data_IF_611436935494
#
_entry.id   IF_611436935494
#
_cell.length_a   1.000
_cell.length_b   1.000
_cell.length_c   1.000
_cell.angle_alpha   90.00
_cell.angle_beta   90.00
_cell.angle_gamma   90.00
#
_symmetry.space_group_name_H-M   'P 1'
#
loop_
_entity.id
_entity.type
_entity.pdbx_description
1 polymer ?
#
# COMPACT_ATOMS: atom_id res chain seq x y z
N UNK A 1 60.29 72.87 0.09
CA UNK A 1 58.82 73.63 1.00
C UNK A 1 57.54 73.29 0.16
N UNK A 2 56.99 72.38 0.57
CA UNK A 2 55.67 72.20 0.67
C UNK A 2 55.27 71.15 -0.18
N UNK A 3 54.98 70.54 0.53
CA UNK A 3 53.87 68.65 0.66
C UNK A 3 52.57 69.79 1.15
N UNK A 4 51.44 69.91 0.00
CA UNK A 4 50.51 70.14 0.86
C UNK A 4 49.25 70.20 -0.32
N UNK A 5 49.48 69.32 -1.73
CA UNK A 5 48.86 68.97 -2.44
C UNK A 5 48.11 67.50 -3.05
N UNK A 6 48.80 66.41 -2.35
CA UNK A 6 48.29 65.22 -2.64
C UNK A 6 47.16 64.36 -1.42
N UNK A 7 46.72 65.63 -0.41
CA UNK A 7 45.46 64.81 0.48
C UNK A 7 44.65 64.35 0.11
N UNK A 8 43.76 65.40 -1.20
CA UNK A 8 41.88 65.74 -1.42
C UNK A 8 41.68 64.92 -2.62
N UNK A 9 43.00 63.91 -3.06
CA UNK A 9 42.28 63.36 -4.46
C UNK A 9 41.87 61.42 -3.71
N UNK A 10 42.10 61.05 -2.93
CA UNK A 10 42.11 59.78 -2.95
C UNK A 10 41.08 59.72 -1.50
N UNK A 11 39.94 60.89 -1.35
CA UNK A 11 38.74 60.69 -0.59
C UNK A 11 37.32 61.01 -1.48
N UNK A 12 37.55 61.31 -2.62
CA UNK A 12 36.42 61.30 -3.54
C UNK A 12 36.21 59.20 -4.33
N UNK A 13 37.12 58.92 -4.48
CA UNK A 13 36.80 56.95 -5.41
C UNK A 13 36.40 56.19 -4.15
N UNK A 14 36.11 56.35 -3.14
CA UNK A 14 35.49 55.45 -2.10
C UNK A 14 34.08 55.27 -1.97
N UNK A 15 33.38 56.02 -2.63
CA UNK A 15 31.39 56.33 -2.46
C UNK A 15 30.79 55.78 -3.94
N UNK A 16 31.40 54.86 -4.54
CA UNK A 16 31.14 54.54 -5.99
C UNK A 16 30.75 53.12 -5.94
N UNK A 17 30.77 52.25 -4.98
CA UNK A 17 30.74 50.60 -5.26
C UNK A 17 30.02 50.50 -4.45
N UNK A 18 28.95 51.23 -3.40
CA UNK A 18 27.73 50.00 -2.54
C UNK A 18 26.42 50.32 -3.18
N UNK A 19 26.28 49.79 -4.35
CA UNK A 19 24.82 50.31 -4.81
C UNK A 19 24.96 48.88 -5.97
N UNK A 20 25.55 47.64 -6.09
CA UNK A 20 24.80 46.41 -6.76
C UNK A 20 24.86 45.42 -6.17
N UNK A 21 24.45 45.46 -4.41
CA UNK A 21 23.66 44.14 -3.90
C UNK A 21 22.24 44.20 -4.52
N UNK A 22 22.37 43.49 -5.61
CA UNK A 22 20.85 43.24 -6.10
C UNK A 22 20.39 42.44 -5.09
N UNK A 23 19.09 42.62 -4.50
CA UNK A 23 18.34 41.72 -3.64
C UNK A 23 18.57 40.82 -4.30
N UNK A 24 19.27 39.28 -4.04
CA UNK A 24 18.86 38.25 -4.50
C UNK A 24 17.26 37.91 -3.58
N UNK A 25 16.24 37.86 -3.54
CA UNK A 25 15.11 37.42 -3.17
C UNK A 25 15.68 35.78 -2.80
N UNK A 26 15.75 36.18 -1.14
CA UNK A 26 15.68 35.03 -0.73
C UNK A 26 14.49 34.56 -0.82
N UNK A 27 14.83 33.30 -1.90
CA UNK A 27 13.27 32.80 -1.71
C UNK A 27 12.99 31.74 -0.47
N UNK A 28 11.54 32.07 -0.12
CA UNK A 28 11.65 31.50 1.49
C UNK A 28 11.61 29.99 1.05
N UNK A 29 12.77 29.30 1.40
CA UNK A 29 12.16 27.71 1.26
C UNK A 29 10.44 26.76 1.57
N UNK A 30 10.28 27.70 2.16
CA UNK A 30 9.06 27.47 2.50
C UNK A 30 7.82 28.01 1.79
N UNK A 31 7.95 28.97 1.08
CA UNK A 31 6.94 30.21 -0.02
C UNK A 31 6.86 28.72 -1.41
N UNK A 32 5.64 29.37 -1.62
CA UNK A 32 4.74 28.22 -2.35
C UNK A 32 4.99 26.71 -2.54
N UNK A 33 4.89 26.46 -1.38
CA UNK A 33 4.82 25.07 -1.22
C UNK A 33 3.68 24.44 -1.42
N UNK A 34 3.19 23.37 -1.94
CA UNK A 34 1.75 22.80 -1.95
C UNK A 34 1.84 21.66 -1.20
N UNK A 35 1.23 21.34 0.00
CA UNK A 35 0.94 20.17 0.98
C UNK A 35 -0.39 19.46 0.70
N UNK A 36 -0.78 18.33 1.42
CA UNK A 36 -1.86 17.78 1.71
C UNK A 36 -1.95 17.70 3.16
N UNK A 37 -2.78 17.53 3.56
CA UNK A 37 -3.00 17.45 5.31
C UNK A 37 -2.80 15.77 5.44
N UNK A 38 -3.28 14.74 4.80
CA UNK A 38 -2.94 13.54 4.36
C UNK A 38 -2.19 13.10 3.23
N UNK A 39 -1.21 11.97 3.03
CA UNK A 39 -0.02 11.78 2.06
C UNK A 39 -1.16 10.60 1.63
N UNK A 40 -1.93 10.32 2.33
CA UNK A 40 -2.52 9.18 1.47
C UNK A 40 -4.33 9.28 2.19
N UNK A 41 -5.08 8.36 1.08
CA UNK A 41 -6.66 8.00 1.57
C UNK A 41 -6.95 6.93 0.99
N UNK A 42 -7.68 6.03 1.67
CA UNK A 42 -8.05 4.58 0.97
C UNK A 42 -9.51 4.89 1.20
N UNK A 43 -9.73 4.22 -0.09
CA UNK A 43 -11.66 4.09 -0.47
C UNK A 43 -11.60 2.17 -0.25
N UNK A 44 -12.94 1.64 0.56
CA UNK A 44 -13.55 0.60 -0.44
C UNK A 44 -13.35 0.21 -1.52
N UNK A 45 -13.88 -1.05 -2.35
CA UNK A 45 -13.66 -1.39 -3.47
C UNK A 45 -15.10 -0.85 -4.74
N UNK A 46 -15.98 -1.36 -3.73
CA UNK A 46 -17.61 -0.90 -4.28
C UNK A 46 -18.15 0.17 -3.02
N UNK A 47 -19.09 1.18 -4.08
CA UNK A 47 -19.55 1.65 -3.25
C UNK A 47 -18.72 2.76 -1.85
N UNK A 48 -18.14 3.08 -2.40
CA UNK A 48 -16.73 4.13 -1.63
C UNK A 48 -17.47 6.01 -1.57
N UNK A 49 -17.57 6.13 0.02
CA UNK A 49 -18.06 7.46 0.13
C UNK A 49 -17.01 8.39 -0.44
N UNK A 50 -17.31 10.04 -0.77
CA UNK A 50 -16.15 10.70 -1.29
C UNK A 50 -15.43 10.49 -0.07
N UNK A 51 -14.05 11.71 0.38
CA UNK A 51 -13.31 11.87 1.30
C UNK A 51 -13.10 13.42 1.17
N UNK A 52 -12.81 14.27 2.17
CA UNK A 52 -12.07 15.63 1.94
C UNK A 52 -10.89 15.44 2.24
N UNK A 53 -10.00 16.23 1.15
CA UNK A 53 -8.72 16.29 1.46
C UNK A 53 -7.84 18.08 1.84
N UNK A 54 -7.73 18.37 2.40
CA UNK A 54 -7.36 19.94 2.88
C UNK A 54 -6.10 19.89 2.13
N UNK A 55 -5.67 20.69 1.02
CA UNK A 55 -4.82 21.61 0.57
C UNK A 55 -4.37 22.48 0.91
N UNK A 56 -3.05 22.67 1.53
CA UNK A 56 -2.12 24.19 1.74
C UNK A 56 -0.91 24.60 0.99
N UNK A 57 -1.58 25.73 0.35
CA UNK A 57 -0.25 26.41 -0.38
C UNK A 57 -0.51 27.54 -0.25
N UNK A 58 0.61 28.35 -0.54
CA UNK A 58 0.67 30.30 -0.59
C UNK A 58 0.17 30.82 -1.34
N UNK A 59 -0.03 30.03 -2.62
CA UNK A 59 -0.52 30.57 -4.19
C UNK A 59 -1.19 29.74 -4.56
N UNK A 60 -1.36 29.82 -6.13
CA UNK A 60 -2.28 29.26 -7.25
C UNK A 60 -1.69 27.74 -7.39
N UNK A 61 -2.54 26.69 -7.22
CA UNK A 61 -1.88 25.20 -7.52
C UNK A 61 -2.87 24.77 -8.36
N UNK A 62 -2.40 23.58 -9.12
CA UNK A 62 -3.21 22.84 -10.14
C UNK A 62 -3.27 20.68 -9.67
N UNK A 63 -4.49 20.27 -9.50
CA UNK A 63 -3.57 18.66 -8.99
C UNK A 63 -4.17 17.52 -10.89
N UNK A 64 -2.94 17.19 -10.69
CA UNK A 64 -2.94 16.41 -11.67
C UNK A 64 -3.09 15.17 -11.30
N UNK A 65 -3.48 13.85 -11.96
CA UNK A 65 -4.08 12.54 -11.91
C UNK A 65 -4.44 11.61 -12.99
N UNK A 66 -3.45 11.24 -13.49
CA UNK A 66 -3.31 10.36 -14.43
C UNK A 66 -5.10 8.95 -14.40
N UNK A 67 -5.22 8.29 -13.60
CA UNK A 67 -6.04 7.96 -13.09
C UNK A 67 -7.03 7.95 -13.37
N UNK A 68 -7.85 7.20 -14.50
CA UNK A 68 -8.98 7.71 -15.18
C UNK A 68 -10.14 7.21 -13.72
N UNK A 69 -10.11 6.19 -12.86
CA UNK A 69 -10.93 5.66 -12.11
C UNK A 69 -11.05 7.00 -10.43
N UNK A 70 -10.24 8.02 -10.30
CA UNK A 70 -10.17 8.43 -9.15
C UNK A 70 -10.65 10.28 -9.99
N UNK A 71 -11.44 11.13 -9.31
CA UNK A 71 -11.89 12.53 -9.69
C UNK A 71 -11.66 13.06 -8.42
N UNK A 72 -10.91 14.08 -8.71
CA UNK A 72 -11.02 15.31 -7.70
C UNK A 72 -11.07 16.59 -7.59
N UNK A 73 -11.99 17.56 -7.16
CA UNK A 73 -12.76 18.45 -7.79
C UNK A 73 -12.23 19.48 -6.01
N UNK A 74 -12.14 21.12 -6.03
CA UNK A 74 -11.55 21.06 -7.03
C UNK A 74 -10.48 20.83 -7.88
N UNK A 75 -10.15 20.84 -9.48
CA UNK A 75 -8.12 20.47 -9.51
C UNK A 75 -7.48 21.28 -9.87
N UNK A 76 -8.20 22.94 -9.05
CA UNK A 76 -7.19 23.69 -8.86
C UNK A 76 -7.49 24.59 -7.73
N UNK A 77 -6.55 25.44 -7.55
CA UNK A 77 -6.82 25.99 -6.13
C UNK A 77 -6.13 27.45 -5.76
N UNK A 78 -6.25 28.28 -5.41
CA UNK A 78 -5.78 29.36 -4.79
C UNK A 78 -5.44 29.39 -2.84
N UNK A 79 -4.25 29.49 -2.29
CA UNK A 79 -4.11 29.25 -1.17
C UNK A 79 -4.91 27.89 -0.29
N UNK A 80 -5.46 28.01 0.60
CA UNK A 80 -5.97 26.43 1.19
C UNK A 80 -7.20 26.44 0.65
N UNK A 81 -7.14 25.00 0.37
CA UNK A 81 -8.39 24.91 -0.28
C UNK A 81 -8.90 23.13 -0.20
N UNK A 82 -10.48 23.10 0.45
CA UNK A 82 -10.74 21.80 0.76
C UNK A 82 -10.91 20.54 -0.59
N UNK A 83 -10.15 20.13 -0.93
CA UNK A 83 -10.52 19.00 -2.19
C UNK A 83 -11.09 17.80 -1.95
N UNK A 84 -12.55 17.45 -2.59
CA UNK A 84 -13.02 16.38 -2.47
C UNK A 84 -12.37 15.14 -3.39
N UNK A 85 -11.88 14.13 -3.22
CA UNK A 85 -11.66 12.62 -3.82
C UNK A 85 -12.77 11.90 -4.05
N UNK A 86 -12.95 11.41 -4.92
CA UNK A 86 -14.13 10.35 -4.84
C UNK A 86 -13.75 9.16 -6.23
N UNK A 87 -13.72 7.93 -6.11
CA UNK A 87 -13.61 6.95 -7.08
C UNK A 87 -14.95 6.10 -7.80
N UNK A 88 -14.00 5.56 -8.61
CA UNK A 88 -15.02 4.52 -9.42
C UNK A 88 -15.23 3.37 -8.66
N UNK A 89 -15.96 2.65 -8.80
CA UNK A 89 -15.88 1.09 -8.09
C UNK A 89 -15.19 0.31 -8.77
N UNK A 90 -14.39 -0.52 -7.89
CA UNK A 90 -12.90 -1.15 -8.66
C UNK A 90 -13.49 -2.82 -8.76
N UNK A 91 -14.40 -3.09 -10.27
CA UNK A 91 -15.16 -3.98 -10.72
C UNK A 91 -14.05 -4.49 -12.14
N UNK A 92 -13.85 -5.80 -12.18
CA UNK A 92 -12.97 -6.52 -13.21
C UNK A 92 -14.13 -6.48 -14.09
N UNK A 93 -14.41 -6.62 -15.92
CA UNK A 93 -14.96 -7.14 -16.94
C UNK A 93 -15.67 -7.83 -16.38
N UNK A 94 -15.49 -8.63 -15.79
CA UNK A 94 -16.81 -10.10 -15.40
C UNK A 94 -17.49 -9.69 -14.01
N UNK A 95 -17.63 -8.11 -13.19
CA UNK A 95 -18.32 -7.49 -12.83
C UNK A 95 -18.27 -7.94 -11.13
N UNK A 96 -17.05 -9.03 -11.05
CA UNK A 96 -16.30 -8.82 -9.69
C UNK A 96 -15.63 -8.22 -9.17
N UNK A 97 -15.38 -8.09 -8.01
CA UNK A 97 -14.18 -6.62 -7.45
C UNK A 97 -12.64 -7.00 -8.14
N UNK A 98 -12.05 -6.45 -8.59
CA UNK A 98 -10.86 -6.77 -9.02
C UNK A 98 -9.66 -6.16 -7.97
N UNK A 99 -8.60 -6.59 -8.32
CA UNK A 99 -7.12 -6.47 -7.79
C UNK A 99 -7.40 -4.91 -6.66
N UNK A 100 -6.79 -4.87 -5.57
CA UNK A 100 -6.48 -3.38 -5.29
C UNK A 100 -5.72 -2.65 -6.39
N UNK A 101 -5.87 -1.37 -5.97
CA UNK A 101 -5.44 -0.76 -6.85
C UNK A 101 -5.01 1.05 -5.95
N UNK A 102 -3.85 1.46 -6.60
CA UNK A 102 -3.55 2.85 -6.58
C UNK A 102 -3.23 4.11 -7.28
N UNK A 103 -3.22 5.21 -7.01
CA UNK A 103 -2.89 6.48 -8.04
C UNK A 103 -2.34 7.62 -6.80
N UNK A 104 -1.04 8.05 -8.06
CA UNK A 104 -0.97 9.19 -7.26
C UNK A 104 -1.43 10.34 -8.09
N UNK A 105 -1.91 11.82 -6.99
CA UNK A 105 -2.63 12.77 -7.38
C UNK A 105 -1.29 13.78 -7.13
N UNK A 106 -0.99 14.28 -7.88
CA UNK A 106 0.52 15.63 -8.03
C UNK A 106 -0.43 17.29 -7.30
N UNK A 107 -0.12 17.58 -6.51
CA UNK A 107 -0.55 19.35 -6.56
C UNK A 107 0.52 20.07 -6.49
N UNK A 108 0.39 20.70 -8.08
CA UNK A 108 1.67 21.50 -8.47
C UNK A 108 1.71 22.94 -8.30
N UNK A 109 2.10 23.63 -7.56
CA UNK A 109 2.25 25.06 -7.13
C UNK A 109 3.46 25.51 -8.29
N UNK A 110 3.72 26.91 -7.99
CA UNK A 110 4.57 27.35 -8.83
C UNK A 110 5.57 27.02 -9.07
N UNK A 111 6.43 26.41 -7.95
CA UNK A 111 7.87 25.99 -8.20
C UNK A 111 7.38 24.19 -7.85
N UNK A 112 8.02 23.19 -9.51
CA UNK A 112 8.20 21.90 -9.63
C UNK A 112 8.56 21.10 -8.06
N UNK A 113 9.57 21.60 -7.67
CA UNK A 113 10.43 21.09 -6.61
C UNK A 113 9.85 20.91 -5.02
N UNK A 114 7.98 21.58 -5.03
CA UNK A 114 7.90 21.97 -4.04
C UNK A 114 5.87 21.43 -4.09
N UNK A 115 5.92 20.43 -4.61
CA UNK A 115 4.55 19.81 -5.03
C UNK A 115 4.21 19.07 -3.60
N UNK A 116 2.57 18.90 -3.52
CA UNK A 116 1.89 18.21 -2.92
C UNK A 116 1.87 16.60 -3.66
N UNK A 117 1.75 15.80 -2.94
CA UNK A 117 1.43 14.48 -3.74
C UNK A 117 0.39 13.60 -2.35
N UNK A 118 -0.87 13.44 -3.04
CA UNK A 118 -2.04 12.43 -2.47
C UNK A 118 -1.74 11.17 -2.85
N UNK A 119 -1.09 9.86 -2.36
CA UNK A 119 -1.90 8.28 -2.57
C UNK A 119 -3.20 7.78 -2.35
N UNK A 120 -3.58 7.78 -3.30
CA UNK A 120 -5.35 7.37 -3.57
C UNK A 120 -5.09 5.52 -3.60
N UNK A 121 -5.55 4.80 -2.21
CA UNK A 121 -5.27 3.72 -2.21
C UNK A 121 -7.10 3.27 -2.30
N UNK A 122 -7.44 2.19 -3.17
CA UNK A 122 -9.02 1.83 -3.39
C UNK A 122 -8.30 0.23 -2.87
N UNK A 123 -9.23 -0.37 -2.22
CA UNK A 123 -9.40 -2.05 -1.95
C UNK A 123 -9.71 -3.03 -2.64
N UNK A 124 -9.95 -3.80 -2.69
CA UNK A 124 -9.80 -4.74 -3.62
C UNK A 124 -9.72 -6.39 -3.59
N UNK A 125 -10.03 -7.37 -4.16
CA UNK A 125 -9.67 -8.92 -4.42
C UNK A 125 -8.06 -9.16 -4.05
N UNK A 126 -7.62 -8.85 -3.07
CA UNK A 126 -6.18 -9.55 -2.88
C UNK A 126 -5.60 -10.69 -3.51
N UNK A 127 -7.05 -11.51 -3.52
CA UNK A 127 -6.22 -13.71 -4.45
C UNK A 127 -6.89 -13.24 -5.60
N UNK A 128 -7.23 -12.53 -6.61
CA UNK A 128 -8.17 -12.33 -7.55
C UNK A 128 -7.20 -13.03 -8.64
N UNK A 129 -5.89 -12.96 -8.55
CA UNK A 129 -5.10 -13.55 -9.75
C UNK A 129 -4.06 -14.33 -9.00
N UNK A 130 -4.65 -14.74 -8.08
CA UNK A 130 -3.92 -16.60 -7.85
C UNK A 130 -4.90 -17.55 -8.02
N UNK A 131 -4.13 -18.83 -8.28
CA UNK A 131 -4.62 -19.73 -9.38
C UNK A 131 -4.99 -20.40 -8.38
N UNK A 132 -6.25 -21.52 -8.62
CA UNK A 132 -6.63 -23.10 -7.73
C UNK A 132 -5.55 -23.98 -7.92
N UNK A 133 -5.30 -24.17 -6.60
CA UNK A 133 -4.03 -25.36 -6.59
C UNK A 133 -4.53 -26.62 -5.50
N UNK A 134 -3.51 -27.82 -5.41
CA UNK A 134 -3.67 -28.15 -4.18
C UNK A 134 -2.56 -27.88 -3.14
N UNK A 135 -2.30 -28.68 -2.18
CA UNK A 135 -1.59 -27.80 -0.64
C UNK A 135 -0.26 -28.43 -1.36
N UNK A 136 -0.12 -29.57 -2.18
CA UNK A 136 1.29 -30.00 -2.23
C UNK A 136 1.65 -29.18 -3.63
N UNK A 137 0.93 -28.54 -4.29
CA UNK A 137 1.50 -27.62 -5.04
C UNK A 137 1.45 -26.03 -4.54
N UNK A 138 0.65 -25.26 -3.86
CA UNK A 138 0.75 -24.71 -2.91
C UNK A 138 1.86 -24.59 -1.97
N UNK A 139 2.34 -25.48 -1.43
CA UNK A 139 3.76 -26.12 -1.04
C UNK A 139 4.91 -25.53 -1.41
N UNK A 140 5.06 -25.33 -2.93
CA UNK A 140 6.23 -25.53 -3.68
C UNK A 140 6.17 -23.79 -4.55
N UNK A 141 4.74 -23.14 -3.97
CA UNK A 141 5.51 -21.49 -4.62
C UNK A 141 6.61 -20.83 -3.79
N UNK A 142 7.06 -20.14 -4.25
CA UNK A 142 7.99 -18.81 -3.70
C UNK A 142 7.10 -18.19 -2.77
N UNK A 143 7.78 -17.74 -1.23
CA UNK A 143 7.77 -16.89 -0.51
C UNK A 143 6.72 -15.85 -0.89
N UNK A 144 5.77 -15.10 -0.06
CA UNK A 144 5.14 -13.86 -1.15
C UNK A 144 4.07 -14.48 -1.96
N UNK A 145 4.12 -15.55 -2.35
CA UNK A 145 3.11 -15.84 -3.65
C UNK A 145 1.71 -16.51 -3.04
N UNK A 146 0.34 -15.29 -3.72
CA UNK A 146 -1.01 -16.22 -3.10
C UNK A 146 -1.43 -17.60 -3.73
N UNK A 147 -2.03 -18.06 -3.32
CA UNK A 147 -2.63 -19.76 -3.66
C UNK A 147 -3.75 -19.53 -3.56
N UNK A 148 -4.93 -20.30 -3.52
CA UNK A 148 -6.11 -20.62 -3.39
C UNK A 148 -6.36 -22.61 -3.57
N UNK A 149 -7.10 -22.52 -2.40
CA UNK A 149 -6.92 -24.04 -2.08
C UNK A 149 -8.85 -24.22 -2.17
N UNK A 150 -9.33 -24.93 -3.21
CA UNK A 150 -10.37 -24.68 -3.35
C UNK A 150 -11.36 -25.34 -2.33
N UNK A 151 -10.76 -26.58 -1.94
CA UNK A 151 -11.49 -27.13 -0.65
C UNK A 151 -10.19 -28.20 0.19
N UNK A 152 -10.15 -27.58 1.42
CA UNK A 152 -9.36 -28.78 2.54
C UNK A 152 -10.11 -29.24 3.69
N UNK A 153 -9.76 -30.36 4.65
CA UNK A 153 -10.32 -30.51 5.18
C UNK A 153 -9.80 -29.96 6.67
N UNK A 154 -10.30 -29.45 7.81
CA UNK A 154 -9.55 -28.92 8.83
C UNK A 154 -9.10 -30.03 9.80
N UNK A 155 -8.38 -30.87 10.23
CA UNK A 155 -7.64 -32.30 10.72
C UNK A 155 -7.12 -31.61 12.47
N UNK A 156 -6.99 -30.70 12.33
CA UNK A 156 -6.66 -30.08 13.57
C UNK A 156 -6.64 -28.52 13.85
N UNK A 157 -6.60 -28.08 14.81
CA UNK A 157 -6.66 -26.57 15.14
C UNK A 157 -5.48 -26.11 16.37
N UNK A 158 -5.29 -25.30 16.89
CA UNK A 158 -4.36 -24.65 17.47
C UNK A 158 -4.76 -23.21 17.41
N UNK A 159 -3.95 -22.37 18.68
CA UNK A 159 -4.04 -21.18 19.38
C UNK A 159 -3.62 -20.41 18.12
N UNK A 160 -2.95 -20.35 16.97
CA UNK A 160 -1.92 -19.46 15.65
C UNK A 160 -2.49 -19.96 14.68
N UNK A 161 -3.14 -21.21 14.56
CA UNK A 161 -4.13 -21.90 13.60
C UNK A 161 -4.36 -22.80 13.26
N UNK A 162 -4.82 -23.78 11.90
CA UNK A 162 -4.98 -24.84 11.71
C UNK A 162 -4.11 -26.25 10.55
N UNK A 163 -4.58 -26.95 10.83
CA UNK A 163 -3.15 -28.06 10.10
C UNK A 163 -5.23 -28.05 8.96
N UNK A 164 -4.78 -28.04 7.81
CA UNK A 164 -5.63 -28.60 6.75
C UNK A 164 -4.64 -29.84 6.14
N UNK A 165 -5.94 -30.10 5.27
CA UNK A 165 -5.37 -31.52 4.20
C UNK A 165 -6.44 -31.39 3.21
N UNK A 166 -5.93 -31.88 2.12
CA UNK A 166 -6.44 -32.22 1.20
C UNK A 166 -6.00 -33.82 0.38
N UNK A 167 -6.39 -34.12 -0.64
CA UNK A 167 -5.89 -35.48 -1.10
C UNK A 167 -4.74 -35.66 -1.39
N UNK A 168 -3.68 -34.77 -1.69
CA UNK A 168 -2.50 -34.83 -1.82
C UNK A 168 -1.62 -34.21 -0.60
N UNK A 169 -1.71 -33.70 0.45
CA UNK A 169 -0.81 -33.42 1.22
C UNK A 169 -1.75 -32.69 2.80
N UNK A 170 -0.73 -32.43 3.75
CA UNK A 170 -0.98 -31.56 5.07
C UNK A 170 -0.58 -29.97 4.66
N UNK A 171 -0.94 -29.31 5.19
CA UNK A 171 -0.79 -27.84 5.69
C UNK A 171 -0.87 -27.29 6.53
N UNK A 172 0.06 -26.58 7.36
CA UNK A 172 -0.77 -25.53 8.26
C UNK A 172 -1.11 -24.10 7.31
N UNK A 173 -1.94 -23.80 8.40
CA UNK A 173 -2.39 -22.17 8.29
C UNK A 173 -2.75 -21.20 9.15
N UNK A 174 -2.15 -20.42 8.90
CA UNK A 174 -1.82 -19.04 10.03
C UNK A 174 -3.38 -18.63 9.65
N UNK A 175 -4.12 -18.36 10.77
CA UNK A 175 -5.89 -18.20 10.59
C UNK A 175 -6.27 -18.36 12.85
N UNK A 176 -6.98 -16.98 12.41
CA UNK A 176 -7.24 -16.75 13.91
C UNK A 176 -9.23 -16.64 14.39
N UNK A 177 -9.79 -16.54 12.53
CA UNK A 177 -11.29 -16.78 12.68
C UNK A 177 -12.01 -18.43 13.24
N UNK A 178 -13.18 -17.86 13.30
CA UNK A 178 -14.05 -19.38 14.34
C UNK A 178 -14.14 -20.56 13.15
N UNK A 179 -13.37 -21.33 13.37
CA UNK A 179 -12.97 -22.58 12.54
C UNK A 179 -12.80 -24.23 13.49
N UNK A 180 -13.13 -25.01 12.96
CA UNK A 180 -13.34 -26.18 14.13
C UNK A 180 -13.07 -27.58 13.32
N UNK A 181 -12.37 -28.47 13.55
CA UNK A 181 -11.80 -29.66 13.12
C UNK A 181 -13.12 -30.77 12.48
N UNK A 182 -12.81 -30.94 11.33
CA UNK A 182 -14.37 -31.11 10.34
C UNK A 182 -14.94 -30.30 9.37
N UNK A 183 -14.52 -29.25 9.36
CA UNK A 183 -14.72 -27.98 8.69
C UNK A 183 -14.15 -28.29 7.26
N UNK A 184 -15.01 -28.56 6.49
CA UNK A 184 -14.09 -28.33 4.82
C UNK A 184 -14.02 -26.73 4.59
N UNK A 185 -13.31 -26.59 4.24
CA UNK A 185 -12.67 -25.15 3.72
C UNK A 185 -12.03 -24.77 2.53
N UNK A 186 -12.78 -23.68 2.09
CA UNK A 186 -12.06 -22.71 0.88
C UNK A 186 -11.31 -21.89 1.59
N UNK A 187 -9.74 -21.64 1.11
CA UNK A 187 -8.53 -20.73 1.42
C UNK A 187 -7.72 -20.37 0.49
N UNK A 188 -7.72 -18.89 0.80
CA UNK A 188 -6.98 -18.16 0.17
C UNK A 188 -5.98 -17.25 0.96
N UNK A 189 -4.74 -17.34 1.03
CA UNK A 189 -3.40 -16.80 1.50
C UNK A 189 -2.05 -16.65 0.90
N UNK A 190 -1.79 -16.20 1.22
CA UNK A 190 0.15 -16.26 1.24
C UNK A 190 1.05 -17.59 1.44
N UNK A 191 1.80 -17.38 0.36
CA UNK A 191 2.89 -18.77 1.14
C UNK A 191 3.73 -18.30 1.62
N UNK A 192 4.33 -18.67 2.95
CA UNK A 192 5.15 -18.52 3.80
C UNK A 192 6.10 -19.88 4.14
N UNK A 193 7.45 -19.55 4.28
CA UNK A 193 7.86 -20.55 4.54
C UNK A 193 8.42 -20.68 6.05
N UNK A 194 8.47 -21.40 7.32
CA UNK A 194 8.55 -20.73 8.51
C UNK A 194 9.79 -22.00 9.15
N UNK A 195 10.88 -21.96 9.38
CA UNK A 195 11.85 -22.82 9.75
C UNK A 195 11.87 -24.46 8.72
N UNK A 196 11.53 -24.36 7.42
CA UNK A 196 11.79 -25.11 6.35
C UNK A 196 10.43 -25.65 6.26
N UNK A 197 9.18 -25.50 6.83
CA UNK A 197 8.16 -25.41 6.38
C UNK A 197 7.15 -24.68 6.23
N UNK A 198 6.94 -25.41 5.10
CA UNK A 198 5.69 -24.18 3.95
C UNK A 198 4.51 -24.09 4.64
N UNK A 199 3.81 -23.14 4.81
CA UNK A 199 2.55 -23.26 5.23
C UNK A 199 1.92 -21.62 4.51
N UNK A 200 0.86 -21.53 4.91
CA UNK A 200 -0.30 -20.04 4.23
C UNK A 200 -0.66 -19.19 5.46
N UNK A 201 -0.41 -18.12 5.08
CA UNK A 201 -1.03 -16.63 6.03
C UNK A 201 -2.36 -16.59 5.53
N UNK A 202 -3.16 -17.12 5.72
CA UNK A 202 -4.60 -17.33 5.10
C UNK A 202 -5.49 -15.37 5.36
N UNK A 203 -5.68 -15.10 4.53
CA UNK A 203 -6.49 -13.55 4.28
C UNK A 203 -8.15 -13.91 4.29
N UNK A 204 -8.16 -15.27 3.85
CA UNK A 204 -9.74 -15.75 3.33
C UNK A 204 -9.78 -17.36 3.70
N UNK A 205 -11.29 -17.33 4.73
CA UNK A 205 -11.16 -18.62 5.08
C UNK A 205 -12.54 -18.99 5.14
N UNK A 206 -13.23 -20.00 4.12
CA UNK A 206 -14.73 -19.61 3.72
C UNK A 206 -15.27 -21.19 4.07
N UNK A 207 -16.20 -21.80 5.02
CA UNK A 207 -16.54 -22.61 5.57
C UNK A 207 -17.55 -23.40 4.42
N UNK A 208 -16.84 -24.55 4.12
CA UNK A 208 -17.98 -25.15 2.70
C UNK A 208 -18.97 -25.76 3.50
N UNK A 209 -18.65 -26.63 4.25
CA UNK A 209 -19.26 -28.22 4.92
C UNK A 209 -18.61 -28.33 5.77
N UNK A 210 -19.47 -29.47 6.75
CA UNK A 210 -19.05 -30.11 7.68
C UNK A 210 -18.65 -31.99 7.88
N UNK A 211 -17.37 -32.46 8.31
CA UNK A 211 -17.20 -34.15 7.97
C UNK A 211 -16.69 -34.50 8.91
N UNK A 212 -16.66 -35.53 9.16
CA UNK A 212 -16.24 -36.68 10.07
C UNK A 212 -14.67 -36.67 9.75
N UNK A 213 -13.56 -36.19 10.68
CA UNK A 213 -12.41 -36.41 10.30
C UNK A 213 -11.67 -37.56 10.51
N UNK A 214 -11.61 -38.54 8.94
CA UNK A 214 -10.51 -40.04 9.09
C UNK A 214 -9.38 -39.81 9.60
N UNK A 215 -8.99 -40.38 10.73
CA UNK A 215 -7.47 -40.31 11.50
C UNK A 215 -6.54 -41.87 10.77
N UNK A 216 -5.59 -41.97 10.36
CA UNK A 216 -4.86 -42.93 9.89
C UNK A 216 -4.83 -43.56 11.36
N UNK A 217 -4.93 -45.08 10.76
CA UNK A 217 -4.28 -45.57 12.41
C UNK A 217 -2.78 -45.54 12.51
N UNK A 218 -3.06 -45.64 13.89
CA UNK A 218 -1.08 -45.31 15.04
C UNK A 218 -0.49 -46.55 14.31
N UNK A 219 0.68 -45.93 13.63
CA UNK A 219 2.09 -47.13 13.46
C UNK A 219 2.16 -47.34 14.46
N UNK A 220 2.88 -48.73 15.11
CA UNK A 220 3.97 -48.79 16.34
C UNK A 220 4.94 -48.48 15.69
N UNK A 221 5.85 -47.75 15.93
CA UNK A 221 7.37 -47.33 15.28
C UNK A 221 8.21 -48.42 16.32
N UNK A 222 8.12 -49.02 17.33
CA UNK A 222 8.81 -49.41 17.99
C UNK A 222 8.67 -50.72 17.40
N UNK A 223 7.77 -51.42 16.86
CA UNK A 223 8.14 -52.60 15.86
C UNK A 223 8.90 -52.59 14.59
N UNK A 224 9.21 -51.32 14.30
CA UNK A 224 10.52 -51.36 13.09
C UNK A 224 11.71 -50.42 13.95
N UNK A 225 12.43 -50.46 14.92
CA UNK A 225 13.16 -49.85 15.73
C UNK A 225 14.30 -51.49 15.99
N UNK A 226 14.81 -51.53 14.57
CA UNK A 226 15.91 -53.14 14.62
C UNK A 226 16.64 -52.43 15.64
N UNK A 227 17.26 -53.43 17.06
CA UNK A 227 18.17 -52.99 17.67
C UNK A 227 20.15 -52.64 17.18
#
# INVERSE_FOLDING_TARGET
MKINTIKNIALGLFLASVALVGCKEEIDPAANAVQTESPSVTFAATGAAEQVVPVYADGEWVADCEADWVTISPMSGNGAVDVTVSVTDNLASDGTVDAPREALVIFRGKYIERQGELTVYQKGDNYRDAVEMSIADAAKLEDGKFAKIPEAQIVAAASDGIVVKDATSLMFVTYKGEVKVGDKVYIAGEKVTNGGIASIVAGQVDVLSTAEVTYPSPVDLIANLDP
#
